data_IF_575747055297
#
_entry.id   IF_575747055297
#
_cell.length_a   1.000
_cell.length_b   1.000
_cell.length_c   1.000
_cell.angle_alpha   90.00
_cell.angle_beta   90.00
_cell.angle_gamma   90.00
#
_symmetry.space_group_name_H-M   'P 1'
#
loop_
_entity.id
_entity.type
_entity.pdbx_description
1 polymer ?
#
# COMPACT_ATOMS: atom_id res chain seq x y z
N UNK A 1 -17.88 10.40 27.73
CA UNK A 1 -16.49 10.78 27.62
C UNK A 1 -15.98 9.15 27.94
N UNK A 2 -15.45 8.07 27.89
CA UNK A 2 -15.18 6.55 28.10
C UNK A 2 -13.95 6.83 28.17
N UNK A 3 -13.68 6.44 29.98
CA UNK A 3 -12.44 6.29 30.64
C UNK A 3 -11.46 6.47 30.05
N UNK A 4 -10.43 7.53 30.98
CA UNK A 4 -9.07 8.26 30.84
C UNK A 4 -8.33 7.25 31.77
N UNK A 5 -9.14 6.40 32.36
CA UNK A 5 -8.23 4.99 32.91
C UNK A 5 -7.66 3.53 32.18
N UNK A 6 -7.00 3.85 30.98
CA UNK A 6 -6.51 3.35 30.30
C UNK A 6 -4.90 2.58 30.73
N UNK A 7 -4.21 4.01 30.49
CA UNK A 7 -2.80 4.01 31.58
C UNK A 7 -3.00 3.82 32.46
N UNK A 8 -4.15 3.53 33.73
CA UNK A 8 -4.10 2.86 34.86
C UNK A 8 -3.91 1.68 35.38
N UNK A 9 -4.82 1.13 34.37
CA UNK A 9 -4.80 -0.66 34.16
C UNK A 9 -3.56 -1.53 34.45
N UNK A 10 -3.04 -2.27 34.98
CA UNK A 10 -2.06 -3.08 34.34
C UNK A 10 -2.70 -3.90 33.97
N UNK A 11 -1.71 -4.43 32.35
CA UNK A 11 -1.70 -5.02 31.69
C UNK A 11 -2.80 -6.25 31.32
N UNK A 12 -2.62 -7.02 32.27
CA UNK A 12 -3.97 -8.04 32.52
C UNK A 12 -5.22 -7.40 32.82
N UNK A 13 -5.45 -6.48 33.56
CA UNK A 13 -6.89 -5.82 33.76
C UNK A 13 -7.28 -5.20 32.48
N UNK A 14 -6.36 -4.49 31.14
CA UNK A 14 -6.25 -4.19 30.19
C UNK A 14 -6.69 -5.42 28.91
N UNK A 15 -6.16 -6.39 29.34
CA UNK A 15 -6.58 -7.58 28.53
C UNK A 15 -8.01 -8.25 28.68
N UNK A 16 -8.36 -8.21 30.11
CA UNK A 16 -9.65 -8.46 30.30
C UNK A 16 -11.22 -7.65 30.01
N UNK A 17 -10.41 -6.97 28.95
CA UNK A 17 -11.88 -5.46 28.99
C UNK A 17 -12.43 -6.62 27.37
N UNK A 18 -13.57 -6.54 27.46
CA UNK A 18 -14.43 -6.54 26.37
C UNK A 18 -13.72 -6.41 24.81
N UNK A 19 -13.71 -5.04 24.92
CA UNK A 19 -13.04 -4.35 23.22
C UNK A 19 -11.46 -4.26 22.99
N UNK A 20 -10.90 -4.97 24.27
CA UNK A 20 -9.34 -5.42 24.15
C UNK A 20 -9.67 -6.34 23.40
N UNK A 21 -10.31 -7.41 23.57
CA UNK A 21 -10.53 -8.89 22.72
C UNK A 21 -10.22 -8.57 21.43
N UNK A 22 -11.72 -7.77 21.02
CA UNK A 22 -12.26 -7.34 19.52
C UNK A 22 -11.06 -6.55 19.14
N UNK A 23 -10.15 -5.49 19.13
CA UNK A 23 -8.98 -5.41 19.21
C UNK A 23 -7.71 -6.26 18.76
N UNK A 24 -7.74 -7.25 19.71
CA UNK A 24 -6.95 -8.41 19.40
C UNK A 24 -6.82 -9.46 18.31
N UNK A 25 -8.21 -9.83 18.31
CA UNK A 25 -8.97 -10.18 17.20
C UNK A 25 -8.75 -9.80 15.91
N UNK A 26 -8.94 -8.66 15.87
CA UNK A 26 -8.60 -7.66 14.67
C UNK A 26 -7.29 -7.49 14.57
N UNK A 27 -6.44 -7.63 15.40
CA UNK A 27 -5.04 -7.54 14.83
C UNK A 27 -4.55 -8.66 14.48
N UNK A 28 -5.00 -9.71 14.92
CA UNK A 28 -4.65 -11.23 14.40
C UNK A 28 -5.08 -11.15 12.73
N UNK A 29 -6.42 -10.69 12.56
CA UNK A 29 -6.91 -10.95 11.55
C UNK A 29 -6.27 -9.98 10.26
N UNK A 30 -5.19 -8.51 10.80
CA UNK A 30 -4.59 -8.12 10.15
C UNK A 30 -3.05 -8.57 9.53
N UNK A 31 -2.76 -9.25 10.62
CA UNK A 31 -1.78 -10.26 10.40
C UNK A 31 -1.49 -11.50 9.67
N UNK A 32 -3.35 -11.97 9.40
CA UNK A 32 -3.42 -13.11 8.45
C UNK A 32 -3.31 -12.68 7.15
N UNK A 33 -3.89 -11.49 6.98
CA UNK A 33 -4.11 -10.75 5.88
C UNK A 33 -2.44 -10.31 5.16
N UNK A 34 -1.81 -9.77 6.18
CA UNK A 34 -0.37 -9.20 5.68
C UNK A 34 0.10 -10.57 5.10
N UNK A 35 0.02 -11.92 5.71
CA UNK A 35 0.58 -12.98 5.58
C UNK A 35 0.32 -13.44 4.27
N UNK A 36 -0.77 -13.49 4.22
CA UNK A 36 -1.67 -13.83 2.44
C UNK A 36 -1.26 -13.05 1.43
N UNK A 37 -0.91 -11.47 1.67
CA UNK A 37 -0.49 -11.11 1.00
C UNK A 37 0.84 -10.88 0.14
N UNK A 38 1.37 -11.05 1.36
CA UNK A 38 3.07 -11.56 0.88
C UNK A 38 3.57 -13.02 0.37
N UNK A 39 2.36 -14.02 0.42
CA UNK A 39 2.41 -14.90 0.20
C UNK A 39 2.05 -15.10 -1.48
N UNK A 40 1.41 -14.12 -1.51
CA UNK A 40 0.83 -13.70 -3.39
C UNK A 40 1.65 -12.72 -3.58
N UNK A 41 2.30 -11.85 -3.19
CA UNK A 41 3.51 -11.24 -3.72
C UNK A 41 4.73 -12.20 -4.33
N UNK A 42 4.87 -12.96 -3.31
CA UNK A 42 6.09 -13.89 -4.02
C UNK A 42 5.91 -14.75 -5.06
N UNK A 43 4.81 -15.29 -5.06
CA UNK A 43 3.70 -16.02 -6.31
C UNK A 43 4.49 -15.32 -7.71
N UNK A 44 4.34 -14.30 -7.59
CA UNK A 44 4.41 -13.53 -8.87
C UNK A 44 5.81 -13.50 -9.45
N UNK A 45 5.77 -14.21 -10.73
CA UNK A 45 7.04 -14.48 -11.45
C UNK A 45 8.35 -13.78 -11.09
N UNK A 46 9.64 -13.93 -10.43
CA UNK A 46 10.36 -12.94 -11.07
C UNK A 46 11.07 -12.59 -12.20
N UNK A 47 10.49 -13.50 -13.16
CA UNK A 47 11.30 -13.50 -14.85
C UNK A 47 10.45 -12.02 -15.69
N UNK A 48 10.97 -11.17 -16.22
CA UNK A 48 10.74 -10.81 -17.06
C UNK A 48 9.43 -11.01 -17.89
N UNK A 49 8.74 -9.75 -18.32
CA UNK A 49 7.18 -10.30 -19.57
C UNK A 49 7.76 -9.65 -20.69
N UNK A 50 7.55 -10.23 -21.89
CA UNK A 50 7.56 -9.41 -22.78
C UNK A 50 6.48 -8.83 -23.11
N UNK A 51 5.45 -8.97 -22.14
CA UNK A 51 4.35 -8.38 -22.65
C UNK A 51 3.99 -7.08 -22.14
N UNK A 52 4.15 -6.15 -22.40
CA UNK A 52 3.79 -4.67 -22.00
C UNK A 52 2.41 -4.58 -20.69
N UNK A 53 1.57 -5.61 -21.54
CA UNK A 53 0.25 -5.29 -20.08
C UNK A 53 0.66 -5.91 -18.84
N UNK A 54 1.69 -7.02 -19.43
CA UNK A 54 1.85 -7.57 -17.91
C UNK A 54 2.72 -6.92 -16.98
N UNK A 55 3.61 -6.03 -17.88
CA UNK A 55 4.46 -5.09 -17.18
C UNK A 55 4.08 -3.97 -16.64
N UNK A 56 2.65 -3.30 -17.10
CA UNK A 56 1.98 -2.28 -16.62
C UNK A 56 1.34 -2.66 -15.05
N UNK A 57 0.76 -4.28 -14.97
CA UNK A 57 -0.14 -4.78 -14.22
C UNK A 57 0.95 -4.96 -13.46
N UNK A 58 2.44 -5.43 -13.12
CA UNK A 58 2.94 -5.18 -12.17
C UNK A 58 3.64 -3.73 -11.48
N UNK A 59 3.85 -3.11 -12.70
CA UNK A 59 3.85 -1.52 -11.49
C UNK A 59 3.02 -1.24 -11.00
N UNK A 60 1.59 -1.61 -11.22
CA UNK A 60 0.52 -1.62 -10.73
C UNK A 60 0.47 -1.78 -9.22
N UNK A 61 1.30 -3.03 -9.48
CA UNK A 61 1.16 -3.86 -7.92
C UNK A 61 2.45 -2.83 -6.79
N UNK A 62 2.99 -2.97 -7.77
CA UNK A 62 4.25 -1.88 -6.73
C UNK A 62 4.02 -0.97 -6.60
N UNK A 63 3.36 0.26 -7.53
CA UNK A 63 1.96 1.72 -6.61
C UNK A 63 1.81 1.28 -5.31
N UNK A 64 1.48 -0.19 -5.17
CA UNK A 64 0.17 -0.02 -3.66
C UNK A 64 1.35 -0.74 -2.73
N UNK A 65 2.77 -1.31 -2.66
CA UNK A 65 3.34 -1.35 -2.21
C UNK A 65 4.24 -0.08 -1.36
N UNK A 66 4.32 0.89 -2.37
CA UNK A 66 4.93 2.02 -2.42
C UNK A 66 3.93 3.12 -1.11
N UNK A 67 4.55 3.19 0.38
CA UNK A 67 3.98 3.88 1.53
C UNK A 67 4.08 5.90 0.52
N UNK A 68 3.30 6.43 0.10
CA UNK A 68 3.64 7.53 -0.59
C UNK A 68 3.68 8.96 0.11
N UNK A 69 3.53 8.70 1.76
CA UNK A 69 3.96 9.31 2.53
C UNK A 69 5.14 9.39 2.91
N UNK A 70 5.99 8.41 3.02
CA UNK A 70 7.37 7.80 3.37
C UNK A 70 8.19 8.26 2.19
N UNK A 71 7.60 7.47 0.46
CA UNK A 71 8.49 7.73 -0.13
C UNK A 71 7.56 8.19 -1.81
N UNK A 72 7.74 9.96 -1.62
CA UNK A 72 6.61 10.34 -2.50
C UNK A 72 7.64 10.72 -3.61
N UNK A 73 8.64 10.26 -4.08
CA UNK A 73 9.70 10.49 -5.20
C UNK A 73 9.39 9.29 -6.03
N UNK A 74 9.79 7.92 -5.20
CA UNK A 74 9.63 6.64 -5.70
C UNK A 74 8.10 6.63 -6.37
N UNK A 75 7.25 7.06 -5.52
CA UNK A 75 5.77 6.64 -5.93
C UNK A 75 5.75 7.26 -7.32
N UNK A 76 5.70 8.82 -7.16
CA UNK A 76 5.87 9.84 -8.29
C UNK A 76 6.16 8.61 -9.82
N UNK A 77 7.62 8.58 -9.60
CA UNK A 77 8.25 8.03 -10.55
C UNK A 77 7.95 6.74 -11.32
N UNK A 78 7.33 5.52 -9.95
CA UNK A 78 6.77 4.43 -10.81
C UNK A 78 5.42 4.78 -11.55
N UNK A 79 5.10 5.54 -10.85
CA UNK A 79 3.21 6.00 -11.19
C UNK A 79 3.67 6.78 -12.54
N UNK A 80 4.56 7.29 -12.99
CA UNK A 80 4.79 8.08 -14.23
C UNK A 80 4.84 7.20 -14.82
N UNK A 81 6.05 6.73 -15.02
CA UNK A 81 6.42 5.41 -15.94
C UNK A 81 5.94 4.43 -15.92
N UNK A 82 4.39 4.30 -15.56
CA UNK A 82 3.15 3.04 -15.95
C UNK A 82 2.37 3.88 -16.82
N UNK A 83 2.22 5.09 -16.33
CA UNK A 83 1.37 5.92 -17.29
C UNK A 83 1.89 6.46 -18.60
N UNK A 84 2.90 6.73 -18.64
CA UNK A 84 3.37 6.55 -19.55
C UNK A 84 3.56 5.01 -20.76
N UNK A 85 4.06 4.22 -20.11
CA UNK A 85 3.99 3.10 -20.80
C UNK A 85 2.57 2.67 -21.49
N UNK A 86 1.29 2.60 -20.40
CA UNK A 86 -0.05 3.31 -20.76
C UNK A 86 -0.45 3.99 -22.51
N UNK A 87 0.39 5.52 -22.05
CA UNK A 87 -0.25 6.03 -23.00
C UNK A 87 0.69 5.86 -24.25
N UNK A 88 1.99 4.95 -24.13
CA UNK A 88 2.96 4.72 -25.20
C UNK A 88 1.97 3.48 -25.66
N UNK A 89 1.23 2.44 -25.11
CA UNK A 89 1.04 1.31 -25.86
C UNK A 89 -0.48 1.58 -26.16
N UNK A 90 -1.19 3.04 -26.62
CA UNK A 90 -2.38 3.27 -26.80
C UNK A 90 -1.91 4.19 -28.27
N UNK A 91 -0.54 4.43 -28.78
CA UNK A 91 -0.24 5.49 -29.16
C UNK A 91 -0.79 7.05 -29.24
N UNK A 92 -0.83 7.15 -28.03
CA UNK A 92 -1.05 8.51 -26.90
C UNK A 92 0.08 9.32 -26.40
N UNK A 93 0.07 10.84 -26.96
CA UNK A 93 1.13 11.43 -26.61
C UNK A 93 1.06 11.48 -24.78
N UNK A 94 2.14 11.33 -24.17
CA UNK A 94 2.35 11.54 -22.42
C UNK A 94 1.56 12.64 -21.62
N UNK A 95 0.48 12.27 -21.07
CA UNK A 95 -0.23 13.56 -20.46
C UNK A 95 1.16 14.46 -19.76
N UNK A 96 1.57 15.52 -20.31
CA UNK A 96 2.51 16.78 -19.25
C UNK A 96 1.43 16.74 -17.85
N UNK A 97 2.09 16.61 -16.98
CA UNK A 97 1.62 16.64 -15.27
C UNK A 97 2.47 17.75 -15.01
N UNK A 98 1.88 18.94 -15.40
CA UNK A 98 2.34 20.26 -14.45
C UNK A 98 2.34 20.33 -12.88
N UNK A 99 3.67 19.81 -12.20
CA UNK A 99 3.69 20.25 -10.99
C UNK A 99 4.21 21.66 -10.99
N UNK A 100 2.99 22.32 -10.43
CA UNK A 100 3.00 23.79 -10.10
C UNK A 100 3.54 23.64 -8.10
N UNK A 101 4.34 24.05 -8.16
CA UNK A 101 5.52 24.19 -6.51
C UNK A 101 4.50 25.16 -6.06
N UNK A 102 3.51 25.91 -6.47
CA UNK A 102 2.91 27.08 -5.44
C UNK A 102 1.76 27.07 -4.62
N UNK A 103 1.00 25.57 -4.34
CA UNK A 103 0.32 25.29 -2.90
C UNK A 103 0.99 24.91 -2.20
N UNK A 104 1.62 25.99 -1.39
CA UNK A 104 1.88 25.71 0.17
C UNK A 104 2.17 27.45 0.77
#
# INVERSE_FOLDING_TARGET
MKNHAWCKLSPAEQQALPWAKELRDIDGCLDLLFEQREALLQSIPATGSISLDSVVARLAVVERLIWREEHPEVYALVTGARRDLIALSRGQAPAVVSQDPAAL
#
